data_IF_762996415366
#
_entry.id   IF_762996415366
#
_cell.length_a   1.000
_cell.length_b   1.000
_cell.length_c   1.000
_cell.angle_alpha   90.00
_cell.angle_beta   90.00
_cell.angle_gamma   90.00
#
_symmetry.space_group_name_H-M   'P 1'
#
loop_
_entity.id
_entity.type
_entity.pdbx_description
1 polymer ?
#
# COMPACT_ATOMS: atom_id res chain seq x y z
N UNK A 1 13.39 10.78 -3.47
CA UNK A 1 14.33 11.92 -2.41
C UNK A 1 13.26 12.02 -1.74
N UNK A 2 13.68 11.71 0.12
CA UNK A 2 12.86 11.17 0.91
C UNK A 2 12.58 13.00 1.60
N UNK A 3 11.37 13.13 1.53
CA UNK A 3 10.64 14.79 2.33
C UNK A 3 9.95 14.41 3.41
N UNK A 4 10.97 14.78 4.69
CA UNK A 4 10.26 14.59 6.02
C UNK A 4 9.23 14.93 6.39
N UNK A 5 8.49 16.12 5.52
CA UNK A 5 7.41 16.91 5.83
C UNK A 5 6.38 16.08 5.19
N UNK A 6 6.21 15.31 4.22
CA UNK A 6 5.50 14.24 3.70
C UNK A 6 4.43 13.26 4.85
N UNK A 7 3.44 13.60 5.18
CA UNK A 7 2.56 13.01 5.90
C UNK A 7 1.81 11.70 5.25
N UNK A 8 1.83 11.86 3.60
CA UNK A 8 1.37 11.01 2.94
C UNK A 8 1.01 9.21 3.80
N UNK A 9 0.28 8.36 4.33
CA UNK A 9 0.22 7.44 4.21
C UNK A 9 0.88 6.50 3.84
N UNK A 10 2.11 5.42 4.48
CA UNK A 10 2.57 4.69 4.06
C UNK A 10 2.48 3.15 3.98
N UNK A 11 2.72 2.31 2.88
CA UNK A 11 2.23 0.90 2.97
C UNK A 11 3.00 0.05 2.28
N UNK A 12 3.48 -0.64 3.26
CA UNK A 12 3.99 -2.33 2.65
C UNK A 12 2.89 -3.07 2.20
N UNK A 13 2.67 -3.05 1.16
CA UNK A 13 1.83 -4.17 0.10
C UNK A 13 2.22 -5.13 -0.13
N UNK A 14 1.50 -6.08 -0.12
CA UNK A 14 1.92 -7.70 0.02
C UNK A 14 1.29 -8.29 -0.82
N UNK A 15 1.71 -8.63 -2.40
CA UNK A 15 0.88 -9.33 -3.64
C UNK A 15 0.88 -10.63 -3.73
N UNK A 16 -0.17 -11.25 -4.13
CA UNK A 16 -0.85 -12.86 -4.22
C UNK A 16 0.58 -13.17 -4.78
N UNK A 17 1.29 -12.82 -5.41
CA UNK A 17 2.27 -13.60 -6.43
C UNK A 17 3.60 -13.48 -5.90
N UNK A 18 3.57 -13.06 -4.43
CA UNK A 18 4.99 -13.65 -3.86
C UNK A 18 5.77 -11.68 -3.92
N UNK A 19 5.40 -11.11 -4.81
CA UNK A 19 5.97 -10.10 -4.40
C UNK A 19 5.70 -9.10 -3.54
N UNK A 20 6.57 -7.47 -3.20
CA UNK A 20 6.18 -6.60 -2.03
C UNK A 20 6.59 -5.23 -2.67
N UNK A 21 5.53 -4.36 -1.74
CA UNK A 21 6.80 -3.30 -2.51
C UNK A 21 6.08 -2.00 -1.09
N UNK A 22 6.97 -1.15 -0.92
CA UNK A 22 6.67 -0.07 -0.07
C UNK A 22 6.48 1.97 -0.92
N UNK A 23 5.50 1.95 -0.66
CA UNK A 23 5.18 3.28 -1.29
C UNK A 23 3.95 4.24 -0.37
N UNK A 24 4.30 5.92 -0.53
CA UNK A 24 3.42 6.32 -0.04
C UNK A 24 2.29 6.77 -1.06
N UNK A 25 0.73 6.53 -0.63
CA UNK A 25 -0.29 6.76 -1.11
C UNK A 25 -1.04 8.03 -1.03
N UNK A 26 -1.61 9.06 -1.74
CA UNK A 26 -2.75 10.20 -1.27
C UNK A 26 -3.49 9.95 -0.60
N UNK A 27 -4.08 9.01 -0.51
CA UNK A 27 -5.33 8.30 0.83
C UNK A 27 -5.11 7.31 1.28
N UNK A 28 -5.58 7.32 2.41
CA UNK A 28 -5.40 5.97 3.10
C UNK A 28 -6.23 4.75 2.21
N UNK A 29 -5.22 3.74 2.08
CA UNK A 29 -6.04 2.51 1.92
C UNK A 29 -7.33 1.89 1.53
N UNK A 30 -8.11 1.10 0.99
CA UNK A 30 -9.01 0.42 1.86
C UNK A 30 -9.45 -0.83 1.49
N UNK A 31 -9.88 -1.79 1.62
CA UNK A 31 -10.40 -3.07 1.39
C UNK A 31 -11.60 -2.86 -0.27
N UNK A 32 -10.67 -3.43 -1.14
CA UNK A 32 -11.77 -3.33 -2.52
C UNK A 32 -11.02 -1.84 -3.25
N UNK A 33 -10.00 -1.17 -3.23
CA UNK A 33 -8.81 -0.33 -3.55
C UNK A 33 -8.14 -1.10 -4.67
N UNK A 34 -7.72 -0.45 -6.22
CA UNK A 34 -7.36 -1.44 -7.17
C UNK A 34 -6.21 -0.87 -7.37
N UNK A 35 -5.10 -1.87 -7.04
CA UNK A 35 -3.74 -1.12 -7.50
C UNK A 35 -2.95 -1.73 -8.90
N UNK A 36 -1.68 -1.03 -9.32
CA UNK A 36 -1.17 -1.60 -10.20
C UNK A 36 0.41 -2.18 -10.34
N UNK A 37 0.68 -2.78 -10.23
CA UNK A 37 2.17 -2.70 -10.24
C UNK A 37 3.00 -3.83 -11.19
N UNK A 38 3.55 -3.15 -11.84
CA UNK A 38 4.80 -4.16 -13.65
C UNK A 38 3.73 -4.42 -14.20
N UNK A 39 2.64 -3.83 -14.81
CA UNK A 39 1.26 -4.08 -15.65
C UNK A 39 0.36 -5.21 -15.14
N UNK A 40 0.37 -5.46 -14.14
CA UNK A 40 -0.76 -6.17 -13.66
C UNK A 40 -1.59 -5.09 -12.58
N UNK A 41 -3.09 -5.34 -12.03
CA UNK A 41 -4.07 -5.16 -11.40
C UNK A 41 -3.87 -5.97 -10.37
N UNK A 42 -4.00 -5.36 -9.11
CA UNK A 42 -4.93 -5.98 -8.36
C UNK A 42 -5.39 -5.54 -7.50
N UNK A 43 -6.62 -6.01 -6.59
CA UNK A 43 -7.19 -5.61 -5.26
C UNK A 43 -6.98 -6.04 -4.06
N UNK A 44 -7.15 -4.51 -3.44
CA UNK A 44 -6.63 -4.85 -2.09
C UNK A 44 -7.86 -5.66 -0.82
N UNK A 45 -7.47 -6.54 -0.16
CA UNK A 45 -8.23 -7.44 0.24
C UNK A 45 -8.05 -7.39 2.09
N UNK A 46 -7.26 -6.83 2.02
CA UNK A 46 -7.12 -6.61 4.35
C UNK A 46 -6.19 -5.19 3.96
N UNK A 47 -5.97 -4.66 5.37
CA UNK A 47 -5.52 -3.24 5.24
C UNK A 47 -5.24 -3.49 6.65
N UNK A 48 -3.90 -3.04 7.08
CA UNK A 48 -3.73 -2.29 8.88
C UNK A 48 -3.16 -1.20 8.26
N UNK A 49 -4.07 -0.10 8.98
CA UNK A 49 -3.10 1.36 8.87
C UNK A 49 -1.92 1.25 9.66
N UNK A 50 -0.99 2.82 9.35
CA UNK A 50 0.03 2.96 10.14
C UNK A 50 -1.03 3.86 11.16
N UNK A 51 -0.11 3.59 12.50
CA UNK A 51 -0.31 4.06 13.75
C UNK A 51 -0.10 5.66 13.60
N UNK A 52 0.79 6.71 12.67
CA UNK A 52 1.37 8.08 13.02
C UNK A 52 1.75 7.98 11.38
N UNK A 53 2.61 9.00 11.05
CA UNK A 53 3.53 9.54 9.69
C UNK A 53 4.70 8.81 9.70
N UNK A 54 5.39 8.63 11.28
CA UNK A 54 6.47 7.92 11.09
C UNK A 54 6.67 5.99 10.90
N UNK A 55 5.30 5.61 10.82
CA UNK A 55 5.24 4.27 10.57
C UNK A 55 4.67 3.62 9.37
N UNK A 56 4.39 2.32 9.14
CA UNK A 56 3.43 2.45 8.03
C UNK A 56 2.77 0.88 8.36
N UNK A 57 1.92 1.41 7.67
CA UNK A 57 0.67 0.34 7.21
C UNK A 57 1.36 -1.14 7.00
N UNK A 58 0.35 -2.40 6.49
CA UNK A 58 0.45 -3.03 5.55
C UNK A 58 -1.16 -3.35 4.83
N UNK A 59 -1.11 -3.62 3.45
CA UNK A 59 -1.90 -4.29 2.76
C UNK A 59 -1.82 -5.55 2.08
N UNK A 60 -2.63 -6.05 2.03
CA UNK A 60 -2.59 -7.19 0.83
C UNK A 60 -3.16 -7.23 -0.19
N UNK A 61 -3.02 -7.57 -1.47
CA UNK A 61 -3.80 -7.44 -2.62
C UNK A 61 -3.64 -8.83 -3.53
N UNK A 62 -4.84 -9.17 -4.26
CA UNK A 62 -4.94 -10.10 -4.84
C UNK A 62 -5.11 -9.81 -6.42
N UNK A 63 -3.76 -10.47 -7.45
CA UNK A 63 -4.34 -10.08 -8.82
C UNK A 63 -5.77 -10.13 -8.91
N UNK A 64 -6.27 -9.38 -9.77
CA UNK A 64 -7.49 -9.52 -10.44
C UNK A 64 -7.33 -10.44 -11.67
#
# INVERSE_FOLDING_TARGET
MYDPTDERPRYLVHYSDGGSGMCRHDQLLEVGVELRDGGERYRVVHVEHPGNPHSFGHAWAEEI
#
